data_IF_528358505247
#
_entry.id   IF_528358505247
#
_cell.length_a   1.000
_cell.length_b   1.000
_cell.length_c   1.000
_cell.angle_alpha   90.00
_cell.angle_beta   90.00
_cell.angle_gamma   90.00
#
_symmetry.space_group_name_H-M   'P 1'
#
loop_
_entity.id
_entity.type
_entity.pdbx_description
1 polymer ?
#
# COMPACT_ATOMS: atom_id res chain seq x y z
N UNK A 1 10.23 -7.43 -16.94
CA UNK A 1 9.93 -8.06 -15.67
C UNK A 1 10.43 -7.33 -14.26
N UNK A 2 9.35 -6.85 -13.49
CA UNK A 2 9.82 -6.18 -12.52
C UNK A 2 10.09 -7.55 -11.50
N UNK A 3 11.14 -7.76 -10.70
CA UNK A 3 11.19 -8.70 -9.73
C UNK A 3 10.71 -8.34 -8.67
N UNK A 4 10.50 -9.31 -7.95
CA UNK A 4 10.29 -8.85 -6.21
C UNK A 4 10.95 -7.88 -5.73
N UNK A 5 12.40 -7.72 -5.75
CA UNK A 5 13.21 -7.28 -5.67
C UNK A 5 13.40 -5.50 -5.65
N UNK A 6 12.43 -5.69 -7.09
CA UNK A 6 12.63 -4.22 -7.71
C UNK A 6 11.94 -3.64 -7.04
N UNK A 7 10.31 -4.47 -6.75
CA UNK A 7 9.66 -3.88 -6.17
C UNK A 7 9.33 -2.94 -4.85
N UNK A 8 10.38 -3.83 -3.92
CA UNK A 8 11.27 -3.23 -2.87
C UNK A 8 11.75 -1.96 -3.10
N UNK A 9 12.77 -1.65 -3.96
CA UNK A 9 13.74 -1.02 -4.04
C UNK A 9 12.90 0.33 -4.32
N UNK A 10 11.72 0.46 -5.58
CA UNK A 10 11.27 1.15 -5.73
C UNK A 10 9.99 1.93 -4.79
N UNK A 11 9.41 1.06 -4.17
CA UNK A 11 8.68 1.42 -2.45
C UNK A 11 10.29 2.42 -1.84
N UNK A 12 11.34 1.76 -1.66
CA UNK A 12 12.16 2.82 -1.15
C UNK A 12 12.20 4.23 -1.46
N UNK A 13 11.88 4.78 -2.54
CA UNK A 13 12.73 6.03 -3.53
C UNK A 13 11.02 6.88 -3.45
N UNK A 14 10.06 6.15 -2.74
CA UNK A 14 8.95 7.00 -2.68
C UNK A 14 8.46 7.38 -1.31
N UNK A 15 7.74 9.00 -1.29
CA UNK A 15 6.71 9.23 0.12
C UNK A 15 5.90 8.14 0.38
N UNK A 16 5.26 7.29 -0.34
CA UNK A 16 4.03 6.56 0.01
C UNK A 16 4.58 5.01 -0.04
N UNK A 17 4.90 4.22 1.32
CA UNK A 17 4.98 3.16 0.44
C UNK A 17 4.41 1.47 1.56
N UNK A 18 4.28 0.69 0.80
CA UNK A 18 3.51 -0.42 2.16
C UNK A 18 4.65 -1.16 2.66
N UNK A 19 4.11 -1.96 3.64
CA UNK A 19 5.19 -2.26 4.71
C UNK A 19 4.49 -3.75 4.61
N UNK A 20 5.67 -4.35 4.71
CA UNK A 20 5.36 -5.97 5.46
C UNK A 20 5.63 -6.63 3.51
N UNK A 21 4.84 -8.10 3.39
CA UNK A 21 4.91 -8.72 1.95
C UNK A 21 4.15 -8.63 1.25
N UNK A 22 3.37 -7.69 1.16
CA UNK A 22 2.66 -6.63 0.31
C UNK A 22 3.24 -6.13 -0.60
N UNK A 23 4.41 -5.66 0.26
CA UNK A 23 5.18 -4.68 -0.65
C UNK A 23 6.10 -5.34 -1.92
N UNK A 24 5.91 -6.76 -1.78
CA UNK A 24 6.96 -7.29 -2.49
C UNK A 24 5.84 -7.56 -3.92
N UNK A 25 4.67 -7.46 -3.88
CA UNK A 25 3.52 -7.62 -4.70
C UNK A 25 3.25 -6.24 -5.69
N UNK A 26 3.20 -5.36 -4.65
CA UNK A 26 2.23 -3.98 -4.83
C UNK A 26 3.13 -2.81 -4.53
N UNK A 27 2.85 -1.72 -5.69
CA UNK A 27 3.54 -0.75 -5.54
C UNK A 27 2.39 0.49 -5.20
N UNK A 28 2.66 1.21 -3.62
CA UNK A 28 1.54 1.90 -3.64
C UNK A 28 1.79 3.36 -4.61
N UNK A 29 1.12 3.97 -4.60
CA UNK A 29 0.64 4.89 -5.61
C UNK A 29 -0.17 5.99 -5.76
N UNK A 30 -1.09 5.63 -5.03
CA UNK A 30 -1.69 6.89 -4.22
C UNK A 30 -2.32 6.34 -2.91
N UNK A 31 -2.84 7.48 -1.71
CA UNK A 31 -3.35 7.10 -1.32
C UNK A 31 -3.96 8.67 -1.06
N UNK A 32 -6.06 8.30 -0.72
CA UNK A 32 -7.14 9.25 0.01
C UNK A 32 -7.53 8.58 0.88
N UNK A 33 -7.76 9.47 2.05
CA UNK A 33 -8.75 9.02 2.76
C UNK A 33 -9.28 10.56 3.89
N UNK A 34 -10.12 9.63 4.63
CA UNK A 34 -10.97 10.92 5.22
C UNK A 34 -10.79 10.85 7.08
N UNK A 35 -10.90 11.47 7.98
CA UNK A 35 -10.30 10.99 9.51
C UNK A 35 -11.78 11.70 9.93
N UNK A 36 -12.02 11.37 11.37
CA UNK A 36 -12.95 12.12 12.17
C UNK A 36 -12.81 11.64 13.24
N UNK A 37 -13.01 12.17 14.50
CA UNK A 37 -13.32 12.24 15.52
C UNK A 37 -13.69 10.71 16.16
N UNK A 38 -13.25 10.02 17.09
CA UNK A 38 -14.19 8.96 17.45
C UNK A 38 -15.05 8.02 15.94
N UNK A 39 -14.63 8.47 15.06
CA UNK A 39 -15.10 7.31 13.72
C UNK A 39 -13.90 6.82 13.18
N UNK A 40 -14.74 5.60 13.01
CA UNK A 40 -13.99 4.35 11.96
C UNK A 40 -13.01 5.27 10.72
N UNK A 41 -11.69 5.43 10.72
CA UNK A 41 -11.16 5.77 9.40
C UNK A 41 -11.40 5.43 7.93
N UNK A 42 -11.44 5.64 7.03
CA UNK A 42 -11.36 4.79 5.18
C UNK A 42 -10.18 5.60 4.42
N UNK A 43 -9.34 5.06 4.06
CA UNK A 43 -8.37 5.03 2.56
C UNK A 43 -8.94 4.27 1.89
N UNK A 44 -8.77 5.06 0.42
CA UNK A 44 -8.68 4.27 -0.85
C UNK A 44 -7.46 4.37 -0.89
N UNK A 45 -6.64 3.05 -1.34
CA UNK A 45 -5.07 3.23 -1.88
C UNK A 45 -5.36 2.61 -3.15
N UNK A 46 -4.54 2.72 -4.12
CA UNK A 46 -4.05 2.54 -5.20
C UNK A 46 -3.06 2.26 -5.72
N UNK A 47 -2.49 0.89 -6.05
CA UNK A 47 -1.39 0.32 -6.10
C UNK A 47 -1.00 -0.42 -7.51
N UNK A 48 0.35 -0.29 -8.04
CA UNK A 48 0.35 -1.01 -9.55
C UNK A 48 0.82 -1.97 -9.03
N UNK A 49 0.70 -3.51 -9.93
CA UNK A 49 0.80 -4.59 -9.36
C UNK A 49 0.69 -5.60 -11.28
N UNK A 50 1.78 -6.32 -11.17
CA UNK A 50 1.58 -7.62 -12.04
C UNK A 50 1.06 -8.88 -11.79
N UNK A 51 0.10 -8.74 -10.63
CA UNK A 51 -0.75 -9.93 -9.97
C UNK A 51 -1.78 -9.68 -10.41
N UNK A 52 -2.04 -10.62 -11.10
CA UNK A 52 -3.67 -11.21 -11.45
C UNK A 52 -4.81 -10.70 -10.52
N UNK A 53 -6.10 -10.18 -10.29
CA UNK A 53 -7.02 -9.86 -9.38
C UNK A 53 -7.15 -11.16 -8.40
N UNK A 54 -7.30 -12.22 -9.12
CA UNK A 54 -7.74 -13.49 -8.18
C UNK A 54 -6.29 -13.95 -7.27
N UNK A 55 -5.15 -13.77 -7.45
CA UNK A 55 -3.87 -13.07 -6.91
C UNK A 55 -4.18 -12.42 -5.43
N UNK A 56 -4.70 -11.16 -5.69
CA UNK A 56 -4.86 -10.56 -5.03
C UNK A 56 -5.61 -10.44 -3.98
N UNK A 57 -6.75 -11.32 -4.43
CA UNK A 57 -7.84 -11.71 -3.17
C UNK A 57 -7.94 -12.01 -1.61
N UNK A 58 -6.15 -12.80 -1.65
CA UNK A 58 -5.95 -13.36 -0.57
C UNK A 58 -5.49 -12.23 0.33
N UNK A 59 -5.59 -10.37 -0.07
CA UNK A 59 -5.62 -9.72 0.95
C UNK A 59 -7.16 -9.37 1.21
N UNK A 60 -8.02 -9.93 0.83
CA UNK A 60 -9.24 -9.19 1.66
C UNK A 60 -9.25 -9.89 2.97
N UNK A 61 -9.93 -8.99 3.90
CA UNK A 61 -9.63 -8.91 5.61
C UNK A 61 -8.36 -8.81 6.08
N UNK A 62 -6.81 -9.31 5.45
CA UNK A 62 -5.80 -9.15 5.93
C UNK A 62 -5.61 -7.62 6.79
N UNK A 63 -4.95 -7.42 7.77
CA UNK A 63 -4.06 -6.40 8.24
C UNK A 63 -2.89 -6.08 6.93
N UNK A 64 -3.16 -4.99 7.05
CA UNK A 64 -2.03 -4.40 6.19
C UNK A 64 -1.33 -2.64 6.70
N UNK A 65 -0.29 -2.45 6.45
CA UNK A 65 0.31 -1.47 6.58
C UNK A 65 0.81 -0.40 5.23
N UNK A 66 0.61 0.82 5.50
CA UNK A 66 1.47 1.34 4.88
C UNK A 66 2.56 2.80 5.53
N UNK A 67 3.12 3.30 4.44
CA UNK A 67 3.70 4.24 5.52
C UNK A 67 4.04 5.67 4.50
N UNK A 68 3.65 6.69 5.44
CA UNK A 68 3.67 7.88 4.55
C UNK A 68 4.89 8.71 5.37
N UNK A 69 6.02 9.16 4.43
CA UNK A 69 7.49 9.63 4.65
C UNK A 69 8.28 9.19 4.08
N UNK A 70 9.67 10.05 4.17
CA UNK A 70 10.87 9.35 3.32
C UNK A 70 11.79 8.32 3.83
N UNK A 71 11.31 7.70 5.39
CA UNK A 71 12.19 6.62 5.49
C UNK A 71 13.05 7.37 5.88
N UNK A 72 13.70 8.36 6.44
CA UNK A 72 14.98 8.53 7.04
C UNK A 72 15.15 8.66 8.26
N UNK A 73 14.06 8.28 9.11
CA UNK A 73 14.07 8.77 10.40
C UNK A 73 13.65 10.32 10.98
N UNK A 74 14.21 11.53 9.95
CA UNK A 74 15.08 12.25 10.64
C UNK A 74 13.88 13.65 9.70
N UNK A 75 12.65 12.84 9.13
CA UNK A 75 11.14 13.96 8.74
C UNK A 75 10.41 13.28 9.94
N UNK A 76 9.32 13.97 10.24
CA UNK A 76 8.00 13.01 10.43
C UNK A 76 7.60 12.20 10.11
N UNK A 77 6.87 10.53 10.35
CA UNK A 77 6.67 9.70 8.91
C UNK A 77 4.94 9.50 10.52
N UNK A 78 3.97 9.11 9.28
CA UNK A 78 2.93 8.45 9.58
C UNK A 78 2.89 6.87 9.49
N UNK A 79 2.69 5.73 10.00
CA UNK A 79 2.23 4.91 9.98
C UNK A 79 0.79 4.35 9.66
N UNK A 80 -0.24 4.15 8.92
CA UNK A 80 -1.21 3.94 8.47
C UNK A 80 -1.38 1.65 8.86
N UNK A 81 -2.00 1.59 9.77
CA UNK A 81 -2.50 0.17 9.82
C UNK A 81 -4.41 0.38 9.49
N UNK A 82 -4.37 -0.65 8.76
CA UNK A 82 -5.60 -1.25 8.59
C UNK A 82 -5.90 -2.74 8.10
N UNK A 83 -7.54 -2.56 8.11
CA UNK A 83 -7.66 -4.16 7.60
C UNK A 83 -7.99 -4.21 5.89
N UNK A 84 -7.41 -4.53 4.66
CA UNK A 84 -8.23 -4.68 3.63
C UNK A 84 -9.73 -4.85 3.56
N UNK A 85 -10.46 -4.09 3.12
CA UNK A 85 -11.80 -4.28 2.66
C UNK A 85 -12.05 -4.04 1.20
N UNK A 86 -13.15 -5.07 0.65
CA UNK A 86 -13.48 -5.25 -0.29
C UNK A 86 -13.38 -3.99 -2.00
N UNK A 87 -12.83 -2.78 -1.78
CA UNK A 87 -12.79 -1.94 -2.03
C UNK A 87 -11.44 -1.46 -2.54
N UNK A 88 -10.34 -2.09 -2.95
CA UNK A 88 -9.62 -2.31 -3.06
C UNK A 88 -8.64 -1.93 -4.71
N UNK A 89 -8.84 -1.13 -5.15
CA UNK A 89 -9.00 -0.62 -7.06
C UNK A 89 -7.32 -0.59 -7.11
N UNK A 90 -7.13 -2.45 -8.08
CA UNK A 90 -6.04 -2.03 -8.24
C UNK A 90 -6.12 -1.97 -9.99
N UNK A 91 -4.85 -1.22 -10.58
CA UNK A 91 -4.66 -0.95 -11.32
C UNK A 91 -3.81 -1.60 -12.13
N UNK A 92 -3.69 -2.97 -12.94
CA UNK A 92 -2.82 -3.81 -13.49
C UNK A 92 -2.16 -3.23 -14.69
N UNK A 93 -1.35 -3.10 -15.05
CA UNK A 93 -0.61 -2.60 -16.37
C UNK A 93 -0.27 -3.59 -17.25
N UNK A 94 -1.01 -3.84 -18.37
CA UNK A 94 -0.21 -4.83 -19.37
C UNK A 94 0.97 -4.62 -19.86
#
# INVERSE_FOLDING_TARGET
MLNSTQLKTDQQSHFIRWNGDIADEMLLIALKGAESLSSSYQYELRSLTHKKESELLRWHGQEVSCQIGDGSNELPQRLLHGIVDSNLLFSTYA
#
